data_IF_803147851640
#
_entry.id   IF_803147851640
#
_cell.length_a   1.000
_cell.length_b   1.000
_cell.length_c   1.000
_cell.angle_alpha   90.00
_cell.angle_beta   90.00
_cell.angle_gamma   90.00
#
_symmetry.space_group_name_H-M   'P 1'
#
loop_
_entity.id
_entity.type
_entity.pdbx_description
1 polymer ?
#
# COMPACT_ATOMS: atom_id res chain seq x y z
N UNK A 1 6.05 -23.95 -10.34
CA UNK A 1 6.54 -22.42 -9.13
C UNK A 1 6.07 -22.14 -8.06
N UNK A 2 4.60 -22.27 -8.50
CA UNK A 2 3.22 -21.79 -7.41
C UNK A 2 3.34 -22.69 -6.41
N UNK A 3 3.13 -24.23 -6.76
CA UNK A 3 3.48 -25.17 -5.97
C UNK A 3 4.21 -25.49 -5.25
N UNK A 4 5.45 -25.37 -5.78
CA UNK A 4 6.82 -25.15 -5.60
C UNK A 4 7.10 -24.12 -3.80
N UNK A 5 6.27 -23.11 -4.30
CA UNK A 5 6.43 -21.93 -3.42
C UNK A 5 5.58 -22.40 -2.21
N UNK A 6 4.59 -23.24 -2.60
CA UNK A 6 3.06 -23.52 -1.58
C UNK A 6 3.88 -24.18 -0.70
N UNK A 7 4.59 -25.59 -1.30
CA UNK A 7 5.48 -26.57 -0.84
C UNK A 7 6.18 -26.55 0.14
N UNK A 8 6.99 -25.49 -0.21
CA UNK A 8 8.34 -24.44 0.18
C UNK A 8 7.76 -23.94 1.95
N UNK A 9 6.53 -22.95 1.88
CA UNK A 9 5.85 -22.46 2.70
C UNK A 9 5.54 -23.03 3.98
N UNK A 10 4.71 -24.10 3.39
CA UNK A 10 3.97 -25.40 4.26
C UNK A 10 5.23 -26.18 4.90
N UNK A 11 6.44 -26.76 4.33
CA UNK A 11 6.91 -27.07 5.30
C UNK A 11 8.15 -26.46 6.12
N UNK A 12 7.92 -25.16 5.80
CA UNK A 12 8.57 -24.08 7.06
C UNK A 12 7.72 -23.69 7.70
N UNK A 13 6.43 -23.79 7.93
CA UNK A 13 5.35 -23.37 8.64
C UNK A 13 5.00 -24.39 9.99
N UNK A 14 6.23 -24.82 10.20
CA UNK A 14 6.03 -25.82 11.29
C UNK A 14 5.36 -25.14 12.98
N UNK A 15 5.73 -24.36 12.75
CA UNK A 15 5.82 -23.37 14.17
C UNK A 15 4.66 -22.04 14.23
N UNK A 16 2.96 -21.99 14.91
CA UNK A 16 1.92 -21.66 14.91
C UNK A 16 2.33 -19.82 14.99
N UNK A 17 3.55 -19.39 15.72
CA UNK A 17 4.40 -18.06 15.51
C UNK A 17 5.00 -18.05 14.42
N UNK A 18 5.09 -18.93 13.82
CA UNK A 18 6.13 -18.58 12.60
C UNK A 18 4.70 -18.16 11.43
N UNK A 19 4.23 -18.83 11.40
CA UNK A 19 2.67 -18.67 10.42
C UNK A 19 1.81 -17.10 10.74
N UNK A 20 2.42 -16.94 12.25
CA UNK A 20 1.51 -15.28 12.44
C UNK A 20 2.09 -14.66 12.31
N UNK A 21 3.58 -14.34 11.98
CA UNK A 21 4.40 -13.41 11.86
C UNK A 21 4.10 -13.33 10.12
N UNK A 22 4.65 -14.20 9.13
CA UNK A 22 4.12 -14.33 7.96
C UNK A 22 2.46 -13.99 7.45
N UNK A 23 1.68 -14.38 8.19
CA UNK A 23 0.23 -13.61 7.63
C UNK A 23 -0.02 -12.12 7.88
N UNK A 24 0.74 -11.85 9.08
CA UNK A 24 1.07 -10.28 9.35
C UNK A 24 1.70 -9.62 8.68
N UNK A 25 2.77 -10.16 7.80
CA UNK A 25 3.24 -9.08 7.16
C UNK A 25 2.84 -9.02 5.73
N UNK A 26 2.16 -10.18 5.24
CA UNK A 26 0.84 -10.71 4.23
C UNK A 26 -0.28 -9.46 4.42
N UNK A 27 -0.62 -9.39 5.47
CA UNK A 27 -2.27 -8.87 5.97
C UNK A 27 -1.77 -7.62 5.82
N UNK A 28 -0.96 -6.98 6.39
CA UNK A 28 -0.59 -5.26 5.87
C UNK A 28 -0.43 -5.23 4.67
N UNK A 29 0.79 -5.62 3.56
CA UNK A 29 0.95 -5.96 2.22
C UNK A 29 -0.31 -5.65 1.87
N UNK A 30 -1.43 -6.55 1.91
CA UNK A 30 -2.44 -6.33 1.05
C UNK A 30 -2.96 -5.31 1.33
N UNK A 31 -3.61 -5.04 2.53
CA UNK A 31 -4.46 -3.86 3.19
C UNK A 31 -3.43 -2.64 2.21
N UNK A 32 -2.37 -2.24 2.11
CA UNK A 32 -1.38 -1.07 1.59
C UNK A 32 -1.94 -1.37 0.54
N UNK A 33 -1.54 -2.40 -0.53
CA UNK A 33 -1.89 -2.70 -1.86
C UNK A 33 -3.61 -2.38 -1.72
N UNK A 34 -4.75 -2.78 -1.37
CA UNK A 34 -5.59 -2.53 -1.80
C UNK A 34 -6.46 -0.88 -0.78
N UNK A 35 -5.72 -0.49 -0.40
CA UNK A 35 -6.18 0.92 0.09
C UNK A 35 -5.27 2.28 0.12
N UNK A 36 -4.35 1.98 -0.73
CA UNK A 36 -3.51 2.68 -1.34
C UNK A 36 -3.42 2.63 -2.37
N UNK A 37 -2.66 1.69 -3.35
CA UNK A 37 -2.76 1.35 -4.96
C UNK A 37 -4.08 1.92 -5.36
N UNK A 38 -5.03 0.97 -5.65
CA UNK A 38 -6.21 0.94 -6.23
C UNK A 38 -6.64 2.03 -6.34
N UNK A 39 -7.18 3.19 -5.03
CA UNK A 39 -7.76 4.19 -5.34
C UNK A 39 -6.58 5.30 -6.38
N UNK A 40 -5.17 5.19 -5.93
CA UNK A 40 -4.29 5.83 -7.05
C UNK A 40 -4.44 5.67 -8.24
N UNK A 41 -4.40 4.05 -8.46
CA UNK A 41 -4.56 4.42 -9.94
C UNK A 41 -6.06 4.19 -10.07
N UNK A 42 -7.23 4.11 -10.08
CA UNK A 42 -8.50 4.68 -10.59
C UNK A 42 -8.64 5.75 -10.74
N UNK A 43 -7.92 7.02 -9.64
CA UNK A 43 -8.12 8.47 -9.96
C UNK A 43 -7.26 8.65 -11.11
N UNK A 44 -5.84 8.48 -11.54
CA UNK A 44 -5.36 8.48 -12.34
C UNK A 44 -5.71 8.01 -13.58
N UNK A 45 -6.30 7.11 -13.52
CA UNK A 45 -7.59 6.27 -15.10
C UNK A 45 -8.53 7.63 -15.39
N UNK A 46 -9.37 8.13 -13.99
CA UNK A 46 -10.50 9.13 -13.83
C UNK A 46 -9.98 9.97 -14.94
N UNK A 47 -8.52 10.82 -14.16
CA UNK A 47 -7.75 11.90 -14.81
C UNK A 47 -7.63 11.79 -15.98
N UNK A 48 -7.01 10.81 -16.63
CA UNK A 48 -6.61 10.39 -18.10
C UNK A 48 -7.88 10.82 -19.07
N UNK A 49 -8.74 9.82 -18.76
CA UNK A 49 -10.13 9.82 -19.38
C UNK A 49 -10.56 11.25 -19.41
N UNK A 50 -10.68 11.99 -18.43
CA UNK A 50 -11.45 14.11 -18.40
C UNK A 50 -10.76 14.36 -19.45
N UNK A 51 -9.31 14.37 -18.99
CA UNK A 51 -8.13 14.66 -20.70
C UNK A 51 -8.67 14.52 -21.85
N UNK A 52 -8.70 13.43 -22.24
CA UNK A 52 -9.24 12.75 -23.25
C UNK A 52 -10.14 13.09 -23.94
N UNK A 53 -11.32 13.27 -23.01
CA UNK A 53 -12.88 13.45 -23.12
C UNK A 53 -12.27 15.39 -23.57
N UNK A 54 -12.00 16.11 -23.00
CA UNK A 54 -11.32 17.70 -22.92
C UNK A 54 -10.85 17.94 -24.18
N UNK A 55 -9.58 17.04 -25.05
CA UNK A 55 -9.38 16.99 -26.25
C UNK A 55 -10.20 16.74 -26.90
N UNK A 56 -11.18 15.85 -27.07
CA UNK A 56 -12.08 15.16 -28.26
C UNK A 56 -13.23 16.71 -28.37
N UNK A 57 -13.85 16.83 -27.23
CA UNK A 57 -14.72 18.44 -27.18
C UNK A 57 -14.23 19.89 -27.90
N UNK A 58 -12.92 19.70 -27.98
CA UNK A 58 -12.36 21.06 -28.43
C UNK A 58 -12.51 21.23 -29.95
N UNK A 59 -12.91 19.98 -30.55
CA UNK A 59 -13.20 19.79 -31.94
C UNK A 59 -14.64 19.74 -31.63
N UNK A 60 -15.47 20.12 -31.33
CA UNK A 60 -16.92 19.88 -31.39
C UNK A 60 -17.14 21.26 -30.85
N UNK A 61 -17.86 21.98 -31.54
CA UNK A 61 -18.97 23.72 -31.23
C UNK A 61 -20.07 23.36 -31.22
N UNK A 62 -20.72 22.26 -31.08
CA UNK A 62 -22.03 22.10 -30.77
C UNK A 62 -22.34 21.36 -29.01
N UNK A 63 -22.72 21.89 -28.19
CA UNK A 63 -23.43 21.51 -26.68
C UNK A 63 -23.06 22.60 -25.72
N UNK A 64 -23.55 21.68 -24.86
CA UNK A 64 -23.15 21.86 -23.19
C UNK A 64 -21.66 21.46 -23.25
N UNK A 65 -20.48 22.27 -22.36
CA UNK A 65 -19.28 21.86 -22.56
C UNK A 65 -19.43 20.98 -21.49
N UNK A 66 -18.29 19.43 -22.32
CA UNK A 66 -18.23 18.60 -21.37
C UNK A 66 -17.66 18.34 -19.85
N UNK A 67 -16.98 19.62 -19.35
CA UNK A 67 -16.69 20.51 -18.36
C UNK A 67 -17.51 20.54 -17.45
N UNK A 68 -18.86 20.93 -17.51
CA UNK A 68 -19.81 21.35 -16.49
C UNK A 68 -20.22 19.71 -16.12
N UNK A 69 -20.21 18.69 -16.70
CA UNK A 69 -21.00 17.65 -16.01
C UNK A 69 -20.65 17.02 -14.62
N UNK A 70 -21.57 17.16 -13.70
CA UNK A 70 -21.04 16.93 -12.48
C UNK A 70 -20.07 15.65 -12.15
N UNK A 71 -20.05 14.74 -12.86
CA UNK A 71 -18.92 13.46 -12.89
C UNK A 71 -18.07 13.60 -13.77
N UNK A 72 -17.58 14.87 -14.20
CA UNK A 72 -16.28 14.41 -15.38
C UNK A 72 -14.92 14.75 -14.64
N UNK A 73 -15.04 14.63 -13.48
CA UNK A 73 -13.44 13.99 -13.17
C UNK A 73 -13.65 13.11 -12.12
N UNK A 74 -14.70 11.92 -12.50
CA UNK A 74 -14.80 10.87 -11.72
C UNK A 74 -15.48 11.03 -10.29
N UNK A 75 -16.05 9.74 -9.84
CA UNK A 75 -16.51 9.92 -8.59
C UNK A 75 -16.10 9.97 -7.04
N UNK A 76 -14.74 10.24 -7.23
CA UNK A 76 -13.81 10.41 -6.28
C UNK A 76 -13.18 12.22 -6.00
N UNK A 77 -12.91 12.40 -6.84
CA UNK A 77 -12.62 13.87 -7.03
C UNK A 77 -14.40 14.82 -7.45
N UNK A 78 -15.25 13.98 -7.51
CA UNK A 78 -16.63 14.76 -7.67
C UNK A 78 -16.76 16.56 -6.69
N UNK A 79 -16.60 15.93 -5.33
CA UNK A 79 -16.75 16.95 -4.68
C UNK A 79 -15.67 18.34 -4.80
N UNK A 80 -14.59 18.01 -4.75
CA UNK A 80 -13.62 19.37 -5.11
C UNK A 80 -14.82 19.78 -6.91
N UNK A 81 -14.68 18.81 -7.85
CA UNK A 81 -14.91 19.77 -9.19
C UNK A 81 -16.32 20.12 -8.81
N UNK A 82 -17.61 19.96 -8.01
CA UNK A 82 -18.56 20.62 -7.81
C UNK A 82 -18.06 21.66 -7.37
N UNK A 83 -17.38 22.00 -6.44
CA UNK A 83 -17.02 23.49 -5.26
C UNK A 83 -16.42 24.43 -6.43
N UNK A 84 -15.49 23.72 -7.23
CA UNK A 84 -15.22 24.33 -8.16
C UNK A 84 -15.85 25.01 -9.67
N UNK A 85 -17.29 23.91 -9.82
CA UNK A 85 -17.91 24.36 -10.61
C UNK A 85 -18.95 25.46 -9.89
N UNK A 86 -19.36 25.27 -8.67
CA UNK A 86 -20.55 26.65 -8.34
C UNK A 86 -19.60 27.81 -7.61
N UNK A 87 -18.00 27.81 -7.74
CA UNK A 87 -17.45 28.62 -7.09
C UNK A 87 -17.03 29.49 -8.62
N UNK A 88 -16.81 29.02 -9.53
CA UNK A 88 -16.52 29.16 -11.00
C UNK A 88 -17.51 30.27 -11.73
N UNK A 89 -18.58 29.44 -11.35
CA UNK A 89 -20.18 30.69 -11.83
C UNK A 89 -20.09 31.87 -11.21
N UNK A 90 -19.71 31.64 -9.96
CA UNK A 90 -19.74 32.72 -8.73
C UNK A 90 -19.00 34.05 -9.35
N UNK A 91 -17.38 33.36 -9.57
CA UNK A 91 -16.15 34.29 -9.97
C UNK A 91 -16.40 34.95 -11.06
N UNK A 92 -16.76 34.55 -12.20
CA UNK A 92 -17.44 34.57 -13.34
C UNK A 92 -18.56 35.67 -13.90
N UNK A 93 -19.44 35.90 -13.00
CA UNK A 93 -20.38 36.68 -12.60
C UNK A 93 -19.53 38.54 -12.15
N UNK A 94 -18.22 38.21 -11.37
CA UNK A 94 -17.61 39.20 -10.75
C UNK A 94 -16.61 39.67 -11.71
N UNK A 95 -16.31 38.48 -12.48
CA UNK A 95 -15.14 39.24 -13.38
C UNK A 95 -13.97 38.66 -13.29
N UNK A 96 -13.71 37.96 -12.38
CA UNK A 96 -12.68 37.11 -11.82
C UNK A 96 -12.23 35.79 -12.24
N UNK A 97 -10.99 35.61 -12.03
CA UNK A 97 -10.79 34.32 -13.22
C UNK A 97 -10.56 33.42 -11.92
N UNK A 98 -10.87 32.40 -12.53
CA UNK A 98 -11.21 31.21 -11.03
C UNK A 98 -9.84 30.15 -12.04
N UNK A 99 -8.83 29.57 -10.89
CA UNK A 99 -8.12 28.72 -11.39
C UNK A 99 -8.48 27.37 -10.65
N UNK A 100 -8.19 26.55 -11.21
CA UNK A 100 -8.66 25.00 -11.38
C UNK A 100 -7.77 24.26 -10.26
N UNK A 101 -6.41 24.60 -10.31
CA UNK A 101 -5.70 24.44 -9.07
C UNK A 101 -5.79 24.87 -7.70
N UNK A 102 -6.23 26.03 -7.68
CA UNK A 102 -7.05 26.11 -5.97
C UNK A 102 -8.24 25.38 -5.33
N UNK A 103 -8.77 24.28 -6.85
CA UNK A 103 -9.36 23.38 -6.23
C UNK A 103 -9.16 21.96 -6.05
N UNK A 104 -8.21 21.60 -7.17
CA UNK A 104 -7.74 20.35 -7.51
C UNK A 104 -6.16 20.34 -7.33
N UNK A 105 -5.92 20.40 -6.80
CA UNK A 105 -4.12 20.09 -6.17
C UNK A 105 -3.60 18.72 -6.08
N UNK A 106 -2.39 18.73 -6.04
CA UNK A 106 -2.14 17.50 -5.52
C UNK A 106 -2.31 16.60 -4.40
N UNK A 107 -2.22 17.63 -3.25
CA UNK A 107 -3.11 17.41 -2.21
C UNK A 107 -4.22 16.93 -2.36
N UNK A 108 -5.11 17.69 -2.77
CA UNK A 108 -6.42 16.47 -3.14
C UNK A 108 -6.59 15.73 -4.04
N UNK A 109 -5.54 15.55 -4.96
CA UNK A 109 -5.56 14.00 -5.37
C UNK A 109 -5.17 12.92 -5.48
N UNK A 110 -3.52 13.42 -4.68
CA UNK A 110 -2.86 12.76 -3.80
C UNK A 110 -3.51 11.71 -2.33
N UNK A 111 -3.88 13.61 -1.46
CA UNK A 111 -4.46 12.76 0.07
C UNK A 111 -5.90 12.51 -0.22
N UNK A 112 -6.64 13.43 -1.19
CA UNK A 112 -7.90 13.12 -0.81
C UNK A 112 -8.70 11.69 -1.09
N UNK A 113 -8.10 10.87 -1.94
CA UNK A 113 -8.63 9.77 -2.58
C UNK A 113 -8.00 8.46 -1.72
N UNK A 114 -6.71 8.43 -1.24
CA UNK A 114 -5.63 7.93 -0.55
C UNK A 114 -5.72 8.04 0.81
N UNK A 115 -5.48 7.62 1.53
CA UNK A 115 -5.03 7.54 2.98
C UNK A 115 -3.39 7.34 2.76
N UNK A 116 -3.20 9.10 2.82
CA UNK A 116 -1.50 9.10 2.36
C UNK A 116 -0.90 8.82 3.85
N UNK A 117 -1.52 8.99 4.96
CA UNK A 117 -0.91 8.81 6.32
C UNK A 117 -0.57 7.32 6.75
N UNK A 118 -1.95 6.14 5.73
CA UNK A 118 -1.35 4.88 5.92
C UNK A 118 -0.36 4.40 4.76
N UNK A 119 -0.46 4.97 4.02
CA UNK A 119 0.72 5.24 2.72
C UNK A 119 2.13 4.44 3.70
N UNK A 120 2.45 5.70 4.61
CA UNK A 120 3.77 6.77 5.03
C UNK A 120 3.81 5.53 6.16
N UNK A 121 2.58 5.29 6.76
CA UNK A 121 2.74 4.47 7.81
C UNK A 121 3.45 2.39 7.46
N UNK A 122 3.14 2.06 6.31
CA UNK A 122 2.63 1.09 6.17
C UNK A 122 4.60 0.34 5.45
N UNK A 123 5.44 0.82 5.37
CA UNK A 123 6.70 0.49 4.82
C UNK A 123 7.20 0.40 6.63
N UNK A 124 6.81 1.46 7.60
CA UNK A 124 7.66 1.93 8.90
C UNK A 124 7.07 0.58 9.81
N UNK A 125 5.70 -0.25 9.51
CA UNK A 125 4.83 -0.83 9.64
C UNK A 125 5.70 -2.72 9.52
N UNK A 126 6.39 -2.92 8.23
CA UNK A 126 6.46 -3.92 7.58
C UNK A 126 7.96 -4.03 8.11
N UNK A 127 8.70 -2.92 7.70
CA UNK A 127 10.15 -2.92 8.84
C UNK A 127 10.14 -3.68 10.20
N UNK A 128 9.33 -2.93 11.19
CA UNK A 128 9.25 -3.72 12.74
C UNK A 128 8.25 -4.78 12.51
N UNK A 129 7.82 -5.21 11.64
CA UNK A 129 7.14 -6.78 11.61
C UNK A 129 8.39 -7.70 11.36
N UNK A 130 9.00 -7.24 10.53
CA UNK A 130 10.15 -8.27 9.77
C UNK A 130 11.39 -7.69 11.31
N UNK A 131 11.76 -7.01 12.06
CA UNK A 131 12.55 -7.09 12.97
C UNK A 131 12.26 -7.25 14.23
N UNK A 132 10.33 -7.61 14.42
CA UNK A 132 9.70 -8.82 15.34
C UNK A 132 9.94 -10.39 15.13
N UNK A 133 9.61 -10.29 13.79
CA UNK A 133 10.01 -11.96 13.66
C UNK A 133 11.67 -11.98 13.89
N UNK A 134 12.37 -11.27 13.56
CA UNK A 134 14.26 -12.18 14.11
C UNK A 134 13.98 -12.33 15.38
N UNK A 135 13.52 -11.26 16.21
CA UNK A 135 13.58 -11.53 17.55
C UNK A 135 12.87 -12.66 18.18
N UNK A 136 11.47 -12.55 17.50
CA UNK A 136 10.95 -13.88 18.11
C UNK A 136 11.66 -15.49 17.02
N UNK A 137 12.29 -15.40 16.34
CA UNK A 137 12.77 -16.78 15.53
C UNK A 137 14.25 -16.74 16.11
N UNK A 138 15.13 -15.87 16.77
CA UNK A 138 16.25 -16.21 17.33
C UNK A 138 15.75 -16.45 19.15
N UNK A 139 14.59 -16.03 19.26
CA UNK A 139 13.76 -16.63 20.87
C UNK A 139 13.40 -18.38 20.71
N UNK A 140 13.24 -18.73 20.06
CA UNK A 140 12.96 -20.06 19.81
C UNK A 140 13.77 -20.59 19.34
N UNK A 141 14.89 -20.38 18.63
CA UNK A 141 15.76 -20.99 18.62
C UNK A 141 16.88 -21.26 19.58
N UNK A 142 16.96 -19.93 20.40
CA UNK A 142 17.63 -19.75 21.94
C UNK A 142 17.01 -21.47 22.63
N UNK A 143 15.22 -20.94 22.56
CA UNK A 143 14.74 -21.40 23.70
C UNK A 143 15.02 -23.72 23.55
N UNK A 144 14.93 -23.85 22.39
CA UNK A 144 15.39 -25.01 21.98
C UNK A 144 16.65 -25.98 23.10
N UNK A 145 18.27 -24.95 23.36
CA UNK A 145 18.86 -25.80 24.02
C UNK A 145 18.99 -25.48 25.22
N UNK A 146 19.51 -26.83 25.46
CA UNK A 146 19.40 -27.47 26.57
C UNK A 146 20.82 -27.03 26.97
N UNK A 147 21.67 -26.39 28.16
CA UNK A 147 22.90 -25.83 28.23
C UNK A 147 23.33 -27.08 29.73
N UNK A 148 22.51 -27.63 30.00
CA UNK A 148 23.26 -28.85 31.08
C UNK A 148 24.75 -29.74 30.81
N UNK A 149 24.21 -29.97 29.35
CA UNK A 149 25.64 -31.31 29.20
C UNK A 149 26.37 -30.57 27.36
N UNK A 150 27.32 -30.77 27.06
CA UNK A 150 28.11 -30.72 25.73
C UNK A 150 26.88 -30.88 24.67
N UNK A 151 26.85 -32.70 25.22
CA UNK A 151 26.35 -33.73 24.38
C UNK A 151 24.63 -32.80 23.75
N UNK A 152 23.87 -32.01 24.97
CA UNK A 152 23.07 -31.45 24.47
C UNK A 152 23.02 -30.13 23.53
N UNK A 153 23.92 -30.23 23.56
CA UNK A 153 24.27 -28.51 22.95
C UNK A 153 23.98 -29.09 21.60
N UNK A 154 24.94 -29.45 21.39
CA UNK A 154 25.26 -29.89 20.24
C UNK A 154 24.32 -30.28 19.38
N UNK A 155 23.20 -31.34 20.75
CA UNK A 155 21.71 -31.96 19.63
C UNK A 155 20.51 -30.81 19.53
N UNK A 156 20.78 -29.81 20.50
CA UNK A 156 19.95 -28.43 19.47
C UNK A 156 20.60 -27.10 18.76
N UNK A 157 21.46 -27.87 18.46
CA UNK A 157 22.06 -26.97 16.79
C UNK A 157 21.08 -26.69 15.79
N UNK A 158 20.92 -27.98 15.32
CA UNK A 158 19.72 -27.89 14.50
C UNK A 158 18.14 -26.89 14.63
N UNK A 159 18.29 -26.65 15.53
CA UNK A 159 17.06 -25.87 16.41
C UNK A 159 17.26 -24.74 16.79
N UNK A 160 18.45 -24.36 16.77
CA UNK A 160 19.25 -23.06 16.86
C UNK A 160 19.36 -22.64 15.21
N UNK A 161 19.54 -23.31 14.43
CA UNK A 161 20.00 -23.07 12.79
C UNK A 161 18.29 -22.51 12.52
N UNK A 162 17.21 -23.65 12.41
CA UNK A 162 15.84 -23.39 12.13
C UNK A 162 15.03 -21.95 12.38
N UNK A 163 15.45 -21.58 13.72
CA UNK A 163 15.36 -20.86 14.35
C UNK A 163 15.79 -19.27 13.48
N UNK A 164 17.14 -19.45 13.35
CA UNK A 164 18.02 -18.09 12.46
C UNK A 164 17.66 -18.29 11.65
N UNK A 165 17.37 -19.36 10.45
CA UNK A 165 16.68 -19.52 9.50
C UNK A 165 15.45 -18.62 9.06
N UNK A 166 14.34 -18.89 9.79
CA UNK A 166 13.05 -17.98 10.35
C UNK A 166 13.79 -16.37 10.52
N UNK A 167 14.23 -16.35 11.62
CA UNK A 167 14.46 -14.62 11.77
C UNK A 167 15.42 -13.94 10.56
N UNK A 168 16.14 -14.37 10.04
CA UNK A 168 16.73 -13.80 8.48
C UNK A 168 15.29 -13.62 7.15
N UNK A 169 14.43 -15.32 7.26
CA UNK A 169 13.45 -15.05 6.21
C UNK A 169 12.40 -13.98 6.11
N UNK A 170 12.51 -13.58 7.51
CA UNK A 170 10.94 -12.90 7.82
C UNK A 170 11.82 -11.05 8.07
N UNK A 171 12.64 -10.91 8.37
CA UNK A 171 13.84 -9.55 7.86
C UNK A 171 13.63 -9.48 6.46
N UNK A 172 14.44 -10.36 6.07
CA UNK A 172 14.34 -10.04 3.96
C UNK A 172 12.63 -10.36 3.72
N UNK A 173 12.00 -10.60 3.97
CA UNK A 173 10.81 -10.64 3.83
C UNK A 173 9.98 -8.82 3.64
N UNK A 174 9.88 -8.39 5.28
CA UNK A 174 9.54 -7.30 5.54
C UNK A 174 10.09 -6.33 4.75
N UNK A 175 11.19 -5.89 4.79
CA UNK A 175 11.94 -4.98 4.15
C UNK A 175 12.27 -4.96 2.50
N UNK A 176 11.58 -6.43 2.11
CA UNK A 176 11.71 -6.27 0.86
C UNK A 176 10.00 -5.55 0.44
N UNK A 177 9.18 -6.04 1.29
CA UNK A 177 7.71 -5.86 1.17
C UNK A 177 8.20 -4.04 1.22
N UNK A 178 8.70 -3.29 2.12
CA UNK A 178 8.57 -2.02 2.71
C UNK A 178 8.98 -1.35 1.26
N UNK A 179 10.46 -1.92 1.13
CA UNK A 179 10.87 -1.32 -0.60
C UNK A 179 10.16 -1.13 -1.62
N UNK A 180 8.74 -2.21 -1.93
CA UNK A 180 7.56 -2.08 -2.70
C UNK A 180 7.36 -1.09 -2.78
N UNK A 181 6.98 -0.71 -1.42
CA UNK A 181 5.70 0.36 -0.84
C UNK A 181 6.09 1.63 -1.19
N UNK A 182 7.74 1.89 -0.82
CA UNK A 182 8.06 3.46 -0.86
C UNK A 182 8.35 3.30 -2.16
#
# INVERSE_FOLDING_TARGET
MFDEILQWFSSHLSNLTDALVYCAIAGVTLIGVFKCLIPLITTTHALRRAITRLQQDAGTRQGTPVWQEKRFMGNRLKNCWLRFLQNAEQLDRRGLPCNVEDYINDDTVIHGPGNAQLADLIPGLLTSLGILGTFMGMMDGLGGLDFSNADKIIEGIPTLLTGMQFAFGTSVAGVSCSICFN
#
